data_IF_626394619342
#
_entry.id   IF_626394619342
#
_cell.length_a   1.000
_cell.length_b   1.000
_cell.length_c   1.000
_cell.angle_alpha   90.00
_cell.angle_beta   90.00
_cell.angle_gamma   90.00
#
_symmetry.space_group_name_H-M   'P 1'
#
loop_
_entity.id
_entity.type
_entity.pdbx_description
1 polymer ?
#
# COMPACT_ATOMS: atom_id res chain seq x y z
N UNK A 1 -7.67 25.98 -6.07
CA UNK A 1 -7.35 25.72 -7.26
C UNK A 1 -8.35 24.18 -7.79
N UNK A 2 -8.42 24.26 -9.17
CA UNK A 2 -9.26 23.03 -9.55
C UNK A 2 -8.86 21.76 -9.90
N UNK A 3 -6.98 21.59 -10.31
CA UNK A 3 -6.57 20.60 -10.47
C UNK A 3 -6.07 19.53 -9.04
N UNK A 4 -5.95 20.79 -7.75
CA UNK A 4 -5.48 20.41 -6.72
C UNK A 4 -6.70 19.75 -5.70
N UNK A 5 -7.93 19.96 -5.88
CA UNK A 5 -9.25 19.57 -5.77
C UNK A 5 -9.69 17.84 -6.48
N UNK A 6 -9.40 18.08 -7.45
CA UNK A 6 -9.70 16.52 -8.71
C UNK A 6 -8.44 16.05 -8.51
N UNK A 7 -7.56 15.61 -8.14
CA UNK A 7 -6.30 14.92 -7.78
C UNK A 7 -6.61 14.52 -6.22
N UNK A 8 -6.84 15.75 -5.20
CA UNK A 8 -7.55 15.05 -4.45
C UNK A 8 -8.81 14.16 -3.80
N UNK A 9 -9.49 14.33 -4.71
CA UNK A 9 -10.49 13.00 -5.04
C UNK A 9 -10.52 12.14 -5.84
N UNK A 10 -9.53 12.22 -6.93
CA UNK A 10 -9.13 10.90 -7.72
C UNK A 10 -8.03 9.69 -6.29
N UNK A 11 -7.10 10.43 -5.81
CA UNK A 11 -6.55 9.85 -4.81
C UNK A 11 -8.05 9.47 -3.64
N UNK A 12 -8.53 10.10 -3.23
CA UNK A 12 -9.56 9.20 -2.63
C UNK A 12 -10.10 7.85 -3.08
N UNK A 13 -10.55 7.99 -4.35
CA UNK A 13 -10.72 7.14 -5.02
C UNK A 13 -9.79 5.90 -5.09
N UNK A 14 -8.80 6.35 -5.34
CA UNK A 14 -7.60 5.47 -5.48
C UNK A 14 -7.51 4.33 -3.90
N UNK A 15 -7.67 5.27 -2.79
CA UNK A 15 -7.94 4.62 -1.43
C UNK A 15 -8.70 3.94 -1.40
N UNK A 16 -10.17 4.14 -2.08
CA UNK A 16 -11.52 3.69 -1.77
C UNK A 16 -11.46 2.13 -2.38
N UNK A 17 -10.90 2.45 -3.53
CA UNK A 17 -10.47 1.17 -4.50
C UNK A 17 -9.73 -0.19 -3.50
N UNK A 18 -8.65 0.53 -3.20
CA UNK A 18 -7.81 -0.74 -2.82
C UNK A 18 -7.70 -0.84 -1.29
N UNK A 19 -8.56 -2.38 -1.17
CA UNK A 19 -8.49 -2.47 0.88
C UNK A 19 -6.98 -3.02 1.22
N UNK A 20 -5.81 -3.23 0.13
CA UNK A 20 -4.30 -3.74 0.43
C UNK A 20 -3.61 -2.22 0.84
N UNK A 21 -4.16 -1.02 0.72
CA UNK A 21 -3.36 0.35 1.03
C UNK A 21 -3.91 0.58 1.70
N UNK A 22 -2.86 0.37 3.15
CA UNK A 22 -3.12 0.73 4.47
C UNK A 22 -2.07 1.89 4.88
N UNK A 23 -0.35 2.17 3.76
CA UNK A 23 0.06 3.32 4.18
C UNK A 23 0.39 4.22 3.00
N UNK A 24 0.68 5.35 3.18
CA UNK A 24 1.29 6.56 1.91
C UNK A 24 2.50 5.86 1.30
N UNK A 25 3.63 5.19 1.97
CA UNK A 25 4.48 4.74 1.70
C UNK A 25 5.20 3.87 2.10
N UNK A 26 5.87 2.37 1.88
CA UNK A 26 6.39 1.61 2.57
C UNK A 26 7.62 1.54 3.40
N UNK A 27 7.87 2.56 4.21
CA UNK A 27 8.35 3.06 4.72
C UNK A 27 8.10 3.36 6.09
N UNK A 28 6.33 3.74 6.00
CA UNK A 28 5.64 3.54 7.24
C UNK A 28 5.08 2.89 7.53
N UNK A 29 5.37 1.92 7.01
CA UNK A 29 4.91 0.41 7.72
C UNK A 29 5.73 0.93 9.45
N UNK A 30 5.16 0.29 10.46
CA UNK A 30 5.99 0.01 11.86
C UNK A 30 6.72 -0.83 11.29
N UNK A 31 7.80 -0.67 12.13
CA UNK A 31 8.96 -1.92 12.44
C UNK A 31 8.38 -3.13 13.17
N UNK A 32 7.63 -2.81 14.03
CA UNK A 32 7.02 -4.31 14.65
C UNK A 32 5.89 -5.06 13.57
N UNK A 33 5.49 -4.46 12.73
CA UNK A 33 4.65 -5.12 12.02
C UNK A 33 5.56 -5.56 10.81
N UNK A 34 6.46 -4.89 10.42
CA UNK A 34 8.09 -5.50 9.69
C UNK A 34 8.35 -6.80 10.38
N UNK A 35 9.29 -6.36 11.61
CA UNK A 35 9.45 -8.05 12.11
C UNK A 35 8.85 -9.11 12.53
N UNK A 36 7.86 -8.58 12.94
CA UNK A 36 6.41 -9.33 13.37
C UNK A 36 5.68 -10.48 11.79
N UNK A 37 5.57 -9.42 10.47
CA UNK A 37 5.92 -10.39 9.19
C UNK A 37 6.94 -11.36 8.87
N UNK A 38 7.99 -10.73 9.00
CA UNK A 38 9.02 -11.45 8.69
C UNK A 38 9.19 -12.42 9.66
N UNK A 39 8.67 -12.71 10.53
CA UNK A 39 8.72 -14.24 11.72
C UNK A 39 7.93 -14.91 11.03
N UNK A 40 6.77 -14.52 10.39
CA UNK A 40 5.52 -15.53 9.96
C UNK A 40 6.19 -15.89 8.63
N UNK A 41 6.39 -14.89 7.50
CA UNK A 41 7.59 -15.39 6.26
C UNK A 41 8.46 -16.74 6.73
N UNK A 42 9.25 -16.56 7.94
CA UNK A 42 10.58 -17.70 7.58
C UNK A 42 9.92 -18.90 8.82
N UNK A 43 8.65 -19.13 9.30
CA UNK A 43 8.40 -20.31 9.71
C UNK A 43 7.22 -20.92 9.00
N UNK A 44 7.01 -20.14 7.52
CA UNK A 44 6.07 -20.78 6.24
C UNK A 44 6.94 -22.24 5.92
N UNK A 45 6.14 -23.49 5.91
CA UNK A 45 6.59 -24.90 5.51
C UNK A 45 7.70 -24.75 3.75
N UNK A 46 7.22 -24.01 3.01
CA UNK A 46 8.18 -23.85 2.10
C UNK A 46 9.14 -23.44 1.94
N UNK A 47 9.64 -22.90 3.32
CA UNK A 47 11.23 -22.56 3.54
C UNK A 47 11.87 -24.64 4.09
N UNK A 48 11.07 -24.56 4.60
CA UNK A 48 11.47 -26.16 4.83
C UNK A 48 12.82 -26.97 4.09
N UNK A 49 13.84 -27.26 4.20
CA UNK A 49 14.87 -27.52 3.82
C UNK A 49 15.97 -26.70 2.73
N UNK A 50 15.11 -25.45 2.96
CA UNK A 50 16.25 -24.69 2.20
C UNK A 50 17.24 -23.67 3.12
N UNK A 51 18.59 -23.71 2.59
CA UNK A 51 19.48 -22.96 3.52
C UNK A 51 19.17 -21.78 3.66
N UNK A 52 19.43 -21.51 5.13
CA UNK A 52 19.03 -20.03 5.69
C UNK A 52 19.33 -18.38 5.37
N UNK A 53 20.01 -18.92 4.14
CA UNK A 53 20.75 -17.64 3.65
C UNK A 53 19.70 -17.55 2.28
N UNK A 54 19.36 -18.76 1.75
CA UNK A 54 18.09 -18.74 0.85
C UNK A 54 16.78 -18.37 1.18
N UNK A 55 16.11 -19.10 2.48
CA UNK A 55 15.63 -18.68 3.04
C UNK A 55 14.82 -17.12 3.74
N UNK A 56 16.44 -16.63 4.39
CA UNK A 56 16.42 -15.68 4.29
C UNK A 56 16.16 -14.28 3.43
N UNK A 57 16.91 -14.30 2.08
CA UNK A 57 16.35 -13.92 0.98
C UNK A 57 15.26 -13.71 -0.13
N UNK A 58 14.51 -14.98 0.21
CA UNK A 58 13.45 -15.16 -0.27
C UNK A 58 12.31 -14.08 0.58
N UNK A 59 12.20 -14.24 1.79
CA UNK A 59 11.65 -13.67 2.91
C UNK A 59 11.55 -12.20 2.37
N UNK A 60 12.99 -11.73 2.74
CA UNK A 60 13.30 -10.33 2.09
C UNK A 60 12.32 -9.89 0.79
N UNK A 61 12.20 -10.80 -0.36
CA UNK A 61 11.57 -10.12 -1.86
C UNK A 61 10.23 -10.36 -1.24
N UNK A 62 9.73 -11.27 -0.59
CA UNK A 62 7.79 -11.43 -0.16
C UNK A 62 7.68 -9.89 0.56
N UNK A 63 8.55 -9.68 1.76
CA UNK A 63 8.31 -8.55 2.65
C UNK A 63 8.11 -7.43 1.95
N UNK A 64 9.26 -7.18 0.72
CA UNK A 64 9.41 -6.09 0.06
C UNK A 64 8.52 -5.67 -0.60
N UNK A 65 7.82 -6.90 -1.42
CA UNK A 65 6.28 -6.67 -2.18
C UNK A 65 5.31 -6.62 -1.42
N UNK A 66 4.83 -7.04 -0.46
CA UNK A 66 4.08 -6.93 0.52
C UNK A 66 3.80 -5.21 1.14
N UNK A 67 5.04 -5.16 1.69
CA UNK A 67 5.13 -3.71 1.74
C UNK A 67 4.63 -2.73 0.76
N UNK A 68 5.39 -2.42 -0.44
CA UNK A 68 5.06 -2.26 -1.70
C UNK A 68 3.53 -2.11 -1.73
N UNK A 69 2.99 -3.76 -2.06
CA UNK A 69 1.59 -3.32 -2.24
C UNK A 69 0.67 -2.54 -1.32
N UNK A 70 1.19 -2.08 -0.23
CA UNK A 70 0.57 -1.67 1.28
C UNK A 70 0.47 -0.51 0.55
N UNK A 71 1.49 0.27 0.28
CA UNK A 71 1.94 1.45 -0.36
C UNK A 71 0.97 2.17 -1.40
N UNK A 72 0.58 3.54 -0.53
CA UNK A 72 -0.32 3.90 -1.60
C UNK A 72 0.52 4.79 -2.58
N UNK A 73 1.42 5.24 -3.08
CA UNK A 73 2.69 6.02 -3.77
C UNK A 73 3.27 4.87 -5.18
N UNK A 74 3.50 3.71 -4.57
CA UNK A 74 3.39 2.92 -5.52
C UNK A 74 2.34 1.99 -6.41
N UNK A 75 1.67 2.31 -6.10
CA UNK A 75 0.26 1.98 -6.70
C UNK A 75 -0.08 2.41 -8.27
N UNK A 76 -0.59 1.21 -8.98
CA UNK A 76 -0.79 2.08 -10.57
C UNK A 76 -1.83 3.00 -10.05
N UNK A 77 -2.07 4.04 -11.31
CA UNK A 77 -2.77 4.68 -10.99
C UNK A 77 -4.38 4.60 -11.68
N UNK A 78 -5.03 4.80 -10.92
CA UNK A 78 -6.84 3.85 -11.37
C UNK A 78 -7.39 4.60 -12.89
N UNK A 79 -6.75 5.64 -13.22
CA UNK A 79 -7.16 6.59 -14.44
C UNK A 79 -6.27 6.12 -15.60
N UNK A 80 -5.04 5.79 -15.33
CA UNK A 80 -3.98 5.74 -16.33
C UNK A 80 -2.80 4.56 -15.76
N UNK A 81 -2.87 3.17 -16.05
CA UNK A 81 -2.05 2.01 -15.30
C UNK A 81 -0.65 1.99 -15.99
N UNK A 82 -0.08 2.89 -17.11
CA UNK A 82 1.09 3.02 -16.97
C UNK A 82 2.22 4.01 -16.27
N UNK A 83 1.29 4.74 -15.31
CA UNK A 83 1.69 5.29 -14.07
C UNK A 83 1.53 5.00 -13.08
N UNK A 84 2.82 5.52 -11.56
CA UNK A 84 1.73 5.06 -10.56
C UNK A 84 2.02 6.91 -9.78
N UNK A 85 0.99 6.63 -8.82
CA UNK A 85 0.45 7.08 -7.99
C UNK A 85 1.62 8.40 -7.86
N UNK A 86 3.08 8.28 -7.53
CA UNK A 86 3.61 9.15 -7.22
C UNK A 86 3.96 9.46 -8.24
N UNK A 87 4.60 9.50 -9.61
CA UNK A 87 4.44 9.77 -10.84
C UNK A 87 3.37 10.56 -11.02
N UNK A 88 2.05 10.38 -10.98
CA UNK A 88 0.95 11.56 -11.35
C UNK A 88 0.88 12.31 -10.04
N UNK A 89 1.59 12.13 -8.68
CA UNK A 89 1.48 13.37 -8.02
C UNK A 89 2.96 14.39 -8.69
N UNK A 90 3.84 14.21 -9.01
CA UNK A 90 4.85 14.81 -9.19
C UNK A 90 4.49 15.44 -10.91
N UNK A 91 3.95 15.06 -11.61
CA UNK A 91 3.46 15.75 -12.89
C UNK A 91 2.42 16.94 -12.02
N UNK A 92 1.68 16.77 -11.31
CA UNK A 92 0.96 17.53 -10.76
C UNK A 92 1.60 18.89 -10.00
N UNK A 93 2.49 18.55 -9.19
CA UNK A 93 3.45 19.23 -8.75
C UNK A 93 3.88 20.60 -9.80
N UNK A 94 4.77 19.67 -10.52
CA UNK A 94 5.00 20.01 -12.01
C UNK A 94 4.04 21.34 -12.48
N UNK A 95 2.46 20.65 -12.82
CA UNK A 95 1.83 21.91 -13.07
C UNK A 95 0.73 22.84 -12.47
N UNK A 96 1.55 22.87 -11.25
CA UNK A 96 0.85 23.69 -10.55
C UNK A 96 2.35 23.94 -9.13
N UNK A 97 3.16 24.42 -9.73
CA UNK A 97 4.30 24.96 -9.47
C UNK A 97 4.61 24.95 -7.86
N UNK A 98 3.70 24.27 -7.20
CA UNK A 98 3.55 23.72 -5.46
C UNK A 98 3.64 22.69 -5.00
N UNK A 99 4.68 22.47 -3.93
CA UNK A 99 4.99 21.34 -3.42
C UNK A 99 3.96 20.90 -2.73
N UNK A 100 3.10 19.38 -3.55
CA UNK A 100 2.48 18.91 -2.67
C UNK A 100 2.44 17.28 -2.17
N UNK A 101 1.92 16.98 -0.97
CA UNK A 101 1.95 15.93 -0.29
C UNK A 101 1.15 15.22 0.20
N UNK A 102 0.76 13.29 0.12
CA UNK A 102 -0.40 13.08 0.52
C UNK A 102 0.57 12.84 2.16
N UNK A 103 -0.37 13.82 2.93
CA UNK A 103 0.25 13.24 4.59
C UNK A 103 -0.41 11.88 5.00
N UNK A 104 -2.12 12.06 4.80
CA UNK A 104 -2.20 10.42 5.73
C UNK A 104 -3.69 10.23 4.62
N UNK A 105 -4.11 9.29 4.62
CA UNK A 105 -5.52 8.89 4.52
C UNK A 105 -6.20 7.66 5.96
N UNK A 106 -7.26 7.44 5.79
CA UNK A 106 -8.27 6.84 6.48
C UNK A 106 -8.68 6.16 5.55
N UNK A 107 -9.59 4.67 5.50
CA UNK A 107 -10.40 4.20 4.59
C UNK A 107 -11.08 3.44 5.62
N UNK A 108 -12.65 4.03 5.50
CA UNK A 108 -13.75 3.27 5.98
C UNK A 108 -14.46 2.42 5.62
N UNK A 109 -14.88 1.47 6.00
CA UNK A 109 -15.24 0.06 5.25
C UNK A 109 -16.53 -0.11 6.10
N UNK A 110 -17.99 -0.14 5.68
CA UNK A 110 -18.94 -0.04 6.13
C UNK A 110 -19.32 -1.56 6.48
N UNK A 111 -19.34 -2.16 8.15
CA UNK A 111 -19.48 -3.68 8.27
C UNK A 111 -17.85 -4.36 8.47
N UNK A 112 -16.99 -3.67 8.12
CA UNK A 112 -15.43 -4.14 8.89
C UNK A 112 -15.64 -4.48 10.21
N UNK A 113 -15.01 -6.05 10.10
CA UNK A 113 -15.16 -6.36 11.90
C UNK A 113 -16.36 -6.86 12.37
N UNK A 114 -17.12 -6.76 11.35
CA UNK A 114 -18.77 -7.35 12.14
C UNK A 114 -18.72 -8.84 11.34
N UNK A 115 -19.08 -10.08 12.43
CA UNK A 115 -19.46 -11.05 11.84
C UNK A 115 -21.00 -11.02 11.07
N UNK A 116 -21.03 -11.62 10.21
CA UNK A 116 -22.49 -11.65 9.14
C UNK A 116 -23.49 -12.35 10.46
N UNK A 117 -24.76 -12.24 11.08
CA UNK A 117 -25.97 -12.86 11.17
C UNK A 117 -26.10 -13.66 10.06
N UNK A 118 -25.96 -14.70 10.08
CA UNK A 118 -26.74 -15.89 9.70
C UNK A 118 -27.72 -15.34 9.64
N UNK A 119 -28.99 -15.07 9.03
CA UNK A 119 -30.37 -14.99 8.85
C UNK A 119 -30.89 -15.95 7.73
N UNK A 120 -31.15 -17.29 8.90
CA UNK A 120 -31.81 -18.44 8.35
C UNK A 120 -33.60 -18.00 7.99
#
# INVERSE_FOLDING_TARGET
NAIFKEFANDVAMQVAANPTVTCVTADDVPEEMKAKEKELEMQKEDLAGKPENIATKIVEGRLKKKFAEMALLGQKWLKDEDKTVEEVLKERIAKLGENLVIRRFVRLNLGEGLEKKDDD
#
